data_IF_044604090051
#
_entry.id   IF_044604090051
#
_cell.length_a   1.000
_cell.length_b   1.000
_cell.length_c   1.000
_cell.angle_alpha   90.00
_cell.angle_beta   90.00
_cell.angle_gamma   90.00
#
_symmetry.space_group_name_H-M   'P 1'
#
loop_
_entity.id
_entity.type
_entity.pdbx_description
1 polymer ?
2 non-polymer ?
3 non-polymer ?
4 water ?
#
# COMPACT_ATOMS: atom_id res chain seq x y z
N UNK A 1 6.08 15.97 7.88
CA UNK A 1 4.65 16.14 7.46
C UNK A 1 4.16 14.90 6.71
N UNK A 2 2.85 14.80 6.53
CA UNK A 2 2.30 13.68 5.79
C UNK A 2 2.81 13.69 4.37
N UNK A 3 2.90 14.88 3.76
CA UNK A 3 3.38 14.98 2.39
C UNK A 3 4.83 14.55 2.30
N UNK A 4 5.64 14.90 3.31
CA UNK A 4 7.05 14.53 3.31
C UNK A 4 7.20 13.01 3.44
N UNK A 5 6.37 12.38 4.25
CA UNK A 5 6.44 10.92 4.40
C UNK A 5 6.23 10.28 3.02
N UNK A 6 5.34 10.85 2.22
CA UNK A 6 5.10 10.32 0.88
C UNK A 6 6.25 10.64 -0.08
N UNK A 7 6.59 11.92 -0.18
CA UNK A 7 7.64 12.37 -1.10
C UNK A 7 9.04 11.85 -0.82
N UNK A 8 9.42 11.94 0.44
CA UNK A 8 10.75 11.60 0.90
C UNK A 8 10.94 10.21 1.49
N UNK A 9 9.87 9.51 1.84
CA UNK A 9 10.02 8.16 2.38
C UNK A 9 9.53 7.12 1.36
N UNK A 10 8.31 7.29 0.88
CA UNK A 10 7.74 6.34 -0.06
C UNK A 10 8.20 6.47 -1.50
N UNK A 11 8.34 7.71 -1.96
CA UNK A 11 8.72 7.98 -3.34
C UNK A 11 10.22 8.09 -3.59
N UNK A 12 11.02 7.70 -2.60
CA UNK A 12 12.47 7.74 -2.75
C UNK A 12 12.89 6.74 -3.82
N UNK A 13 13.94 7.07 -4.54
CA UNK A 13 14.42 6.18 -5.56
C UNK A 13 15.25 5.07 -4.92
N UNK A 14 15.05 3.85 -5.41
CA UNK A 14 15.75 2.67 -4.96
C UNK A 14 16.22 1.98 -6.23
N UNK A 15 17.53 1.79 -6.34
CA UNK A 15 18.15 1.15 -7.50
C UNK A 15 17.77 1.85 -8.81
N UNK A 16 17.59 3.16 -8.76
CA UNK A 16 17.25 3.91 -9.96
C UNK A 16 15.77 4.02 -10.27
N UNK A 17 14.93 3.38 -9.46
CA UNK A 17 13.48 3.41 -9.69
C UNK A 17 12.72 3.82 -8.44
N UNK A 18 11.45 4.17 -8.60
CA UNK A 18 10.65 4.54 -7.45
C UNK A 18 9.21 4.10 -7.70
N UNK A 19 8.41 4.09 -6.64
CA UNK A 19 7.00 3.70 -6.73
C UNK A 19 6.30 4.54 -7.80
N UNK A 20 5.35 3.93 -8.48
CA UNK A 20 4.59 4.63 -9.49
C UNK A 20 3.69 5.64 -8.78
N UNK A 21 3.17 5.25 -7.62
CA UNK A 21 2.32 6.13 -6.83
C UNK A 21 2.29 5.64 -5.38
N UNK A 22 2.01 6.55 -4.45
CA UNK A 22 1.98 6.20 -3.04
C UNK A 22 1.03 7.13 -2.29
N UNK A 23 0.60 6.69 -1.12
CA UNK A 23 -0.29 7.51 -0.30
C UNK A 23 -0.39 6.99 1.11
N UNK A 24 -0.78 7.88 2.01
CA UNK A 24 -1.02 7.54 3.40
C UNK A 24 -2.44 8.02 3.64
N UNK A 25 -3.31 7.08 3.98
CA UNK A 25 -4.72 7.37 4.23
C UNK A 25 -5.05 7.08 5.68
N UNK A 26 -6.03 7.80 6.22
CA UNK A 26 -6.45 7.50 7.57
C UNK A 26 -7.22 6.19 7.45
N UNK A 27 -7.40 5.45 8.53
CA UNK A 27 -8.16 4.21 8.43
C UNK A 27 -9.64 4.49 8.09
N UNK A 28 -10.02 5.77 8.11
CA UNK A 28 -11.36 6.20 7.75
C UNK A 28 -11.47 6.33 6.23
N UNK A 29 -10.34 6.20 5.53
CA UNK A 29 -10.31 6.31 4.09
C UNK A 29 -9.90 7.67 3.55
N UNK A 30 -9.81 8.68 4.41
CA UNK A 30 -9.43 10.03 3.96
C UNK A 30 -7.96 10.10 3.57
N UNK A 31 -7.65 10.92 2.57
CA UNK A 31 -6.27 11.05 2.13
C UNK A 31 -5.51 12.03 3.01
N UNK A 32 -4.44 11.55 3.64
CA UNK A 32 -3.62 12.43 4.46
C UNK A 32 -2.58 13.05 3.52
N UNK A 33 -1.99 12.22 2.65
CA UNK A 33 -1.06 12.68 1.63
C UNK A 33 -0.98 11.63 0.52
N UNK A 34 -0.76 12.07 -0.71
CA UNK A 34 -0.65 11.15 -1.81
C UNK A 34 0.27 11.76 -2.85
N UNK A 35 0.75 10.90 -3.75
CA UNK A 35 1.59 11.35 -4.85
C UNK A 35 0.65 11.71 -6.01
N UNK A 36 1.20 12.35 -7.04
CA UNK A 36 0.43 12.81 -8.18
C UNK A 36 -0.44 11.79 -8.92
N UNK A 37 0.04 10.55 -9.05
CA UNK A 37 -0.70 9.52 -9.78
C UNK A 37 -1.52 8.54 -8.92
N UNK A 38 -1.67 8.80 -7.62
CA UNK A 38 -2.43 7.88 -6.78
C UNK A 38 -3.90 7.82 -7.23
N UNK A 39 -4.43 6.59 -7.42
CA UNK A 39 -5.82 6.41 -7.84
C UNK A 39 -6.84 6.66 -6.75
N UNK A 40 -8.05 6.98 -7.15
CA UNK A 40 -9.11 7.18 -6.18
C UNK A 40 -9.63 5.79 -5.86
N UNK A 41 -9.71 5.48 -4.57
CA UNK A 41 -10.18 4.18 -4.13
C UNK A 41 -11.66 4.29 -3.77
N UNK A 42 -12.38 3.19 -3.93
CA UNK A 42 -13.80 3.16 -3.62
C UNK A 42 -13.99 2.84 -2.14
N UNK A 43 -15.07 3.35 -1.52
CA UNK A 43 -15.33 3.08 -0.10
C UNK A 43 -15.37 1.56 0.18
N UNK A 44 -16.02 0.81 -0.70
CA UNK A 44 -16.12 -0.65 -0.57
C UNK A 44 -14.73 -1.33 -0.62
N UNK A 45 -13.78 -0.71 -1.30
CA UNK A 45 -12.43 -1.28 -1.40
C UNK A 45 -11.69 -1.06 -0.08
N UNK A 46 -11.93 0.09 0.55
CA UNK A 46 -11.32 0.40 1.84
C UNK A 46 -11.95 -0.55 2.88
N UNK A 47 -13.26 -0.79 2.75
CA UNK A 47 -13.97 -1.71 3.63
C UNK A 47 -13.35 -3.11 3.47
N UNK A 48 -13.11 -3.51 2.22
CA UNK A 48 -12.52 -4.82 1.96
C UNK A 48 -11.13 -4.98 2.57
N UNK A 49 -10.33 -3.92 2.46
CA UNK A 49 -8.97 -3.91 3.00
C UNK A 49 -9.04 -4.09 4.51
N UNK A 50 -9.93 -3.35 5.16
CA UNK A 50 -10.05 -3.45 6.61
C UNK A 50 -10.53 -4.82 7.06
N UNK A 51 -11.46 -5.40 6.31
CA UNK A 51 -11.96 -6.71 6.65
C UNK A 51 -10.84 -7.76 6.49
N UNK A 52 -10.00 -7.59 5.47
CA UNK A 52 -8.88 -8.52 5.23
C UNK A 52 -7.81 -8.43 6.33
N UNK A 53 -7.61 -7.24 6.88
CA UNK A 53 -6.64 -7.09 7.96
C UNK A 53 -7.20 -7.76 9.21
N UNK A 54 -8.52 -7.68 9.37
CA UNK A 54 -9.17 -8.28 10.52
C UNK A 54 -9.32 -9.80 10.39
N UNK A 55 -9.63 -10.24 9.17
CA UNK A 55 -9.83 -11.66 8.88
C UNK A 55 -8.94 -12.05 7.70
N UNK A 56 -7.66 -12.37 7.98
CA UNK A 56 -6.68 -12.76 6.96
C UNK A 56 -7.25 -13.79 5.98
N UNK A 57 -6.98 -13.59 4.69
CA UNK A 57 -7.46 -14.51 3.68
C UNK A 57 -8.80 -14.15 3.06
N UNK A 58 -9.44 -13.10 3.58
CA UNK A 58 -10.73 -12.67 3.07
C UNK A 58 -10.71 -12.36 1.57
N UNK A 59 -9.78 -11.52 1.13
CA UNK A 59 -9.71 -11.11 -0.27
C UNK A 59 -9.05 -12.12 -1.21
N UNK A 60 -8.22 -13.01 -0.67
CA UNK A 60 -7.47 -13.97 -1.47
C UNK A 60 -8.20 -14.71 -2.60
N UNK A 61 -9.35 -15.34 -2.31
CA UNK A 61 -10.04 -16.07 -3.38
C UNK A 61 -10.39 -15.29 -4.65
N UNK A 62 -10.85 -14.05 -4.48
CA UNK A 62 -11.29 -13.25 -5.62
C UNK A 62 -10.51 -11.99 -6.00
N UNK A 63 -9.55 -11.59 -5.17
CA UNK A 63 -8.71 -10.46 -5.52
C UNK A 63 -8.82 -9.22 -4.67
N UNK A 64 -7.75 -8.44 -4.70
CA UNK A 64 -7.66 -7.16 -3.98
C UNK A 64 -7.98 -6.09 -5.05
N UNK A 65 -9.08 -5.37 -4.88
CA UNK A 65 -9.46 -4.36 -5.86
C UNK A 65 -9.09 -2.97 -5.38
N UNK A 66 -8.47 -2.19 -6.26
CA UNK A 66 -8.04 -0.84 -5.89
C UNK A 66 -8.35 0.04 -7.09
N UNK A 67 -9.26 0.99 -6.91
CA UNK A 67 -9.65 1.85 -8.02
C UNK A 67 -10.34 1.06 -9.13
N UNK A 68 -10.98 -0.06 -8.77
CA UNK A 68 -11.66 -0.89 -9.74
C UNK A 68 -10.72 -1.87 -10.43
N UNK A 69 -9.43 -1.81 -10.09
CA UNK A 69 -8.40 -2.68 -10.67
C UNK A 69 -8.13 -3.92 -9.83
N UNK A 70 -8.11 -5.08 -10.47
CA UNK A 70 -7.85 -6.33 -9.77
C UNK A 70 -6.38 -6.65 -9.58
N UNK A 71 -6.01 -6.91 -8.33
CA UNK A 71 -4.66 -7.34 -8.00
C UNK A 71 -4.76 -8.75 -7.43
N UNK A 72 -3.96 -9.68 -7.94
CA UNK A 72 -3.93 -11.03 -7.39
C UNK A 72 -3.27 -10.94 -6.02
N UNK A 73 -3.95 -11.40 -4.98
CA UNK A 73 -3.37 -11.40 -3.64
C UNK A 73 -2.16 -12.36 -3.55
N UNK A 74 -1.07 -11.89 -2.96
CA UNK A 74 0.09 -12.77 -2.74
C UNK A 74 0.35 -12.77 -1.23
N UNK A 75 1.27 -13.59 -0.77
CA UNK A 75 1.54 -13.71 0.66
C UNK A 75 1.74 -12.37 1.38
N UNK A 76 0.97 -12.17 2.46
CA UNK A 76 1.08 -10.96 3.26
C UNK A 76 1.48 -11.29 4.69
N UNK A 77 1.15 -10.40 5.62
CA UNK A 77 1.46 -10.61 7.03
C UNK A 77 0.13 -10.38 7.74
N UNK A 78 -0.36 -11.40 8.44
CA UNK A 78 -1.66 -11.33 9.12
C UNK A 78 -1.91 -10.06 9.91
N UNK A 79 -2.97 -9.36 9.52
CA UNK A 79 -3.39 -8.12 10.15
C UNK A 79 -2.50 -6.91 9.96
N UNK A 80 -1.39 -7.05 9.23
CA UNK A 80 -0.44 -5.95 9.08
C UNK A 80 -0.07 -5.53 7.66
N UNK A 81 0.08 -6.49 6.75
CA UNK A 81 0.48 -6.17 5.39
C UNK A 81 -0.27 -6.99 4.38
N UNK A 82 -0.78 -6.31 3.36
CA UNK A 82 -1.50 -6.92 2.27
C UNK A 82 -0.60 -6.68 1.06
N UNK A 83 -0.43 -7.71 0.22
CA UNK A 83 0.42 -7.58 -0.96
C UNK A 83 -0.31 -8.16 -2.17
N UNK A 84 -0.12 -7.54 -3.32
CA UNK A 84 -0.77 -8.03 -4.53
C UNK A 84 0.10 -7.81 -5.75
N UNK A 85 -0.25 -8.48 -6.84
CA UNK A 85 0.45 -8.39 -8.12
C UNK A 85 -0.56 -8.08 -9.22
N UNK A 86 -0.12 -7.34 -10.23
CA UNK A 86 -0.97 -7.04 -11.38
C UNK A 86 -0.01 -6.90 -12.53
N UNK A 87 0.09 -7.95 -13.34
CA UNK A 87 1.02 -7.93 -14.46
C UNK A 87 2.41 -7.85 -13.86
N UNK A 88 3.35 -7.13 -14.49
CA UNK A 88 4.72 -6.97 -14.00
C UNK A 88 4.79 -6.20 -12.58
N UNK A 89 3.98 -5.86 -11.98
CA UNK A 89 3.92 -4.80 -10.98
C UNK A 89 3.09 -5.28 -9.81
N UNK A 90 2.70 -4.37 -8.93
CA UNK A 90 1.94 -4.79 -7.78
C UNK A 90 1.71 -3.67 -6.79
N UNK A 91 1.47 -4.05 -5.53
CA UNK A 91 1.16 -3.07 -4.50
C UNK A 91 1.41 -3.66 -3.12
N UNK A 92 1.65 -2.78 -2.15
CA UNK A 92 1.83 -3.18 -0.75
C UNK A 92 1.00 -2.20 0.07
N UNK A 93 0.23 -2.72 1.03
CA UNK A 93 -0.58 -1.87 1.91
C UNK A 93 -0.21 -2.29 3.31
N UNK A 94 0.31 -1.34 4.08
CA UNK A 94 0.78 -1.57 5.44
C UNK A 94 -0.10 -0.84 6.47
N UNK A 95 -0.58 -1.57 7.47
CA UNK A 95 -1.44 -0.97 8.49
C UNK A 95 -0.63 -0.44 9.68
N UNK A 96 -0.94 0.78 10.12
CA UNK A 96 -0.28 1.35 11.29
C UNK A 96 -1.38 1.53 12.36
N UNK A 97 -1.07 2.22 13.46
CA UNK A 97 -2.06 2.42 14.51
C UNK A 97 -3.23 3.26 14.03
N UNK A 98 -2.98 4.25 13.18
CA UNK A 98 -4.05 5.12 12.73
C UNK A 98 -4.22 5.26 11.24
N UNK A 99 -3.27 4.76 10.47
CA UNK A 99 -3.33 4.92 9.03
C UNK A 99 -3.10 3.65 8.21
N UNK A 100 -3.16 3.82 6.89
CA UNK A 100 -2.95 2.75 5.92
C UNK A 100 -1.96 3.35 4.92
N UNK A 101 -0.80 2.70 4.77
CA UNK A 101 0.24 3.17 3.86
C UNK A 101 0.19 2.34 2.58
N UNK A 102 0.04 3.01 1.44
CA UNK A 102 -0.05 2.34 0.13
C UNK A 102 1.15 2.65 -0.78
N UNK A 103 1.59 1.64 -1.52
CA UNK A 103 2.67 1.82 -2.47
C UNK A 103 2.38 0.97 -3.70
N UNK A 104 2.33 1.60 -4.87
CA UNK A 104 2.08 0.91 -6.14
C UNK A 104 3.38 0.92 -6.92
N UNK A 105 3.76 -0.21 -7.50
CA UNK A 105 5.00 -0.23 -8.26
C UNK A 105 4.80 -0.93 -9.60
N UNK A 106 5.74 -0.67 -10.51
CA UNK A 106 5.78 -1.28 -11.84
C UNK A 106 7.24 -1.64 -12.08
N UNK A 107 7.47 -2.64 -12.92
CA UNK A 107 8.82 -3.05 -13.28
C UNK A 107 9.55 -1.78 -13.79
N UNK A 108 10.88 -1.70 -13.62
CA UNK A 108 11.80 -2.65 -13.00
C UNK A 108 11.82 -2.63 -11.47
N UNK A 109 11.00 -1.80 -10.83
CA UNK A 109 10.98 -1.83 -9.37
C UNK A 109 10.38 -3.20 -9.04
N UNK A 110 10.81 -3.80 -7.93
CA UNK A 110 10.34 -5.12 -7.53
C UNK A 110 9.40 -5.09 -6.31
N UNK A 111 8.71 -6.21 -6.11
CA UNK A 111 7.83 -6.33 -4.96
C UNK A 111 8.62 -6.17 -3.68
N UNK A 112 9.84 -6.73 -3.66
CA UNK A 112 10.69 -6.63 -2.49
C UNK A 112 11.06 -5.18 -2.18
N UNK A 113 11.31 -4.39 -3.22
CA UNK A 113 11.67 -2.99 -3.01
C UNK A 113 10.47 -2.15 -2.53
N UNK A 114 9.30 -2.45 -3.09
CA UNK A 114 8.07 -1.76 -2.69
C UNK A 114 7.79 -2.12 -1.23
N UNK A 115 7.92 -3.42 -0.91
CA UNK A 115 7.72 -3.91 0.45
C UNK A 115 8.59 -3.15 1.41
N UNK A 116 9.87 -2.98 1.07
CA UNK A 116 10.78 -2.26 1.97
C UNK A 116 10.36 -0.82 2.26
N UNK A 117 10.10 -0.04 1.22
CA UNK A 117 9.76 1.36 1.41
C UNK A 117 8.45 1.56 2.16
N UNK A 118 7.45 0.78 1.80
CA UNK A 118 6.14 0.88 2.42
C UNK A 118 6.14 0.36 3.86
N UNK A 119 6.71 -0.82 4.07
CA UNK A 119 6.72 -1.39 5.41
C UNK A 119 7.65 -0.66 6.38
N UNK A 120 8.80 -0.19 5.91
CA UNK A 120 9.71 0.54 6.81
C UNK A 120 9.04 1.86 7.26
N UNK A 121 8.30 2.52 6.37
CA UNK A 121 7.62 3.76 6.75
C UNK A 121 6.53 3.41 7.77
N UNK A 122 5.78 2.35 7.47
CA UNK A 122 4.73 1.93 8.38
C UNK A 122 5.28 1.64 9.76
N UNK A 123 6.43 0.98 9.82
CA UNK A 123 7.06 0.66 11.10
C UNK A 123 7.51 1.91 11.86
N UNK A 124 8.03 2.89 11.14
CA UNK A 124 8.44 4.13 11.77
C UNK A 124 7.19 4.83 12.34
N UNK A 125 6.11 4.85 11.55
CA UNK A 125 4.86 5.47 11.98
C UNK A 125 4.35 4.77 13.24
N UNK A 126 4.38 3.44 13.25
CA UNK A 126 3.94 2.67 14.41
C UNK A 126 4.77 3.03 15.64
N UNK A 127 6.09 3.10 15.51
CA UNK A 127 6.94 3.46 16.64
C UNK A 127 6.69 4.90 17.09
N UNK A 128 6.21 5.72 16.16
CA UNK A 128 5.91 7.13 16.44
C UNK A 128 4.47 7.25 16.97
N UNK A 129 3.84 6.11 17.20
CA UNK A 129 2.47 6.03 17.71
C UNK A 129 1.41 6.46 16.71
N UNK A 130 1.75 6.38 15.43
CA UNK A 130 0.84 6.72 14.35
C UNK A 130 0.47 5.43 13.60
X LIG B 1 6.30 16.47 11.64
X LIG B 1 5.87 15.50 10.65
X LIG B 1 6.48 15.87 12.94
X LIG B 1 5.27 17.43 11.74
X LIG B 1 7.53 17.07 11.20
X LIG C 1 -3.84 -9.41 6.10
X LIG C 1 -4.52 -9.82 7.27
X LIG C 1 -3.67 -10.57 5.11
X LIG C 1 -4.82 -11.27 4.61
X LIG C 1 -2.40 -10.53 4.26
X LIG C 1 -2.21 -11.74 3.56
X LIG C 1 -4.82 -9.03 7.72
X LIG C 1 -4.39 -11.98 4.11
X LIG C 1 -1.33 -11.71 3.19
X LIG D 1 3.23 -4.44 13.80
X LIG D 1 1.94 -4.24 13.25
X LIG D 1 3.60 -5.92 13.69
X LIG D 1 3.01 -6.85 14.61
X LIG D 1 3.93 -6.40 12.27
X LIG D 1 4.74 -5.47 11.58
X LIG D 1 1.69 -3.32 13.29
X LIG D 1 3.51 -7.65 14.59
X LIG D 1 5.00 -5.83 10.73
#
# INVERSE_FOLDING_TARGET
SWQSYVDDHLMCDVEGNHLTAAAILGQDGSVWAQSAKFPQLKPQEIDGIKKDFEEPGFLAPTGLFLGGEKYMVIQGEQGAVIRGKKGPGGVTIKKTNQALVFGFYDEPMTGGQCNLVVERLGDYLIESEL
SO4 S O1 O2 O3 O4
GOL C1 O1 C2 O2 C3 O3 HO1 HO2 HO3
GOL C1 O1 C2 O2 C3 O3 HO1 HO2 HO3
#
